data_IF_387265406731
#
_entry.id   IF_387265406731
#
_cell.length_a   1.000
_cell.length_b   1.000
_cell.length_c   1.000
_cell.angle_alpha   90.00
_cell.angle_beta   90.00
_cell.angle_gamma   90.00
#
_symmetry.space_group_name_H-M   'P 1'
#
loop_
_entity.id
_entity.type
_entity.pdbx_description
1 polymer ?
#
# COMPACT_ATOMS: atom_id res chain seq x y z
N UNK A 1 -9.60 -8.08 8.02
CA UNK A 1 -9.75 -7.65 9.06
C UNK A 1 -8.91 -8.60 10.82
N UNK A 2 -9.98 -9.55 10.61
CA UNK A 2 -9.58 -10.74 12.15
C UNK A 2 -8.08 -10.99 12.00
N UNK A 3 -7.46 -11.28 10.67
CA UNK A 3 -6.16 -12.11 10.75
C UNK A 3 -4.97 -11.02 10.80
N UNK A 4 -5.48 -10.00 10.80
CA UNK A 4 -4.27 -8.62 10.79
C UNK A 4 -4.13 -8.40 12.74
N UNK A 5 -5.84 -8.67 13.22
CA UNK A 5 -5.85 -9.31 15.05
C UNK A 5 -5.23 -9.58 15.13
N UNK A 6 -5.24 -11.05 14.53
CA UNK A 6 -4.34 -12.34 15.01
C UNK A 6 -3.04 -12.44 15.67
N UNK A 7 -2.27 -11.80 14.26
CA UNK A 7 -0.92 -11.73 14.43
C UNK A 7 -0.65 -10.62 14.95
N UNK A 8 -1.44 -9.34 15.40
CA UNK A 8 -0.99 -8.35 16.34
C UNK A 8 -1.22 -8.69 17.75
N UNK A 9 -2.33 -9.92 18.10
CA UNK A 9 -2.26 -10.57 19.50
C UNK A 9 -0.91 -11.52 19.88
N UNK A 10 -0.50 -11.60 18.96
CA UNK A 10 0.91 -12.17 19.31
C UNK A 10 1.98 -11.67 19.76
N UNK A 11 1.90 -10.69 19.93
CA UNK A 11 2.80 -9.34 20.57
C UNK A 11 2.37 -8.31 21.17
N UNK A 12 1.07 -8.05 21.01
CA UNK A 12 0.20 -6.74 21.77
C UNK A 12 -0.62 -7.69 22.98
N UNK A 13 -1.28 -6.55 23.77
CA UNK A 13 -2.37 -7.50 24.88
C UNK A 13 -3.57 -7.13 24.56
N UNK A 14 -3.61 -6.62 23.42
CA UNK A 14 -4.98 -5.92 23.34
C UNK A 14 -4.69 -5.44 21.54
N UNK A 15 -5.90 -5.53 20.57
CA UNK A 15 -5.98 -4.58 19.65
C UNK A 15 -6.96 -4.93 18.46
N UNK A 16 -7.06 -3.60 18.47
CA UNK A 16 -8.45 -3.69 17.39
C UNK A 16 -8.16 -2.81 15.65
N UNK A 17 -8.49 -3.59 14.29
CA UNK A 17 -8.39 -3.11 13.29
C UNK A 17 -9.31 -2.55 12.91
N UNK A 18 -9.35 -1.21 12.56
CA UNK A 18 -10.76 -0.42 11.68
C UNK A 18 -9.66 -0.34 10.48
N UNK A 19 -11.21 0.01 9.50
CA UNK A 19 -10.95 0.59 8.05
C UNK A 19 -11.40 2.05 8.17
N UNK A 20 -10.82 3.39 8.24
CA UNK A 20 -11.32 4.08 7.56
C UNK A 20 -10.74 4.89 6.50
N UNK A 21 -11.88 6.23 6.15
CA UNK A 21 -11.35 6.65 5.05
C UNK A 21 -11.11 8.29 5.06
N UNK A 22 -9.75 8.72 4.73
CA UNK A 22 -9.55 10.01 4.42
C UNK A 22 -9.06 10.09 3.07
N UNK A 23 -9.53 11.32 2.83
CA UNK A 23 -9.39 11.84 1.18
C UNK A 23 -9.76 10.90 -0.03
N UNK A 24 -10.75 10.65 0.38
CA UNK A 24 -11.52 9.26 -0.87
C UNK A 24 -10.30 7.78 -0.62
N UNK A 25 -8.78 8.04 0.26
CA UNK A 25 -8.60 6.69 0.11
C UNK A 25 -8.59 6.19 1.22
N UNK A 26 -8.56 4.84 1.01
CA UNK A 26 -8.78 3.90 2.49
C UNK A 26 -7.63 3.80 3.32
N UNK A 27 -7.78 3.55 4.45
CA UNK A 27 -6.68 3.43 5.42
C UNK A 27 -7.08 2.10 6.59
N UNK A 28 -6.43 1.76 6.55
CA UNK A 28 -5.92 0.40 7.83
C UNK A 28 -5.25 1.14 9.05
N UNK A 29 -6.16 1.18 10.10
CA UNK A 29 -5.91 1.66 11.39
C UNK A 29 -5.77 0.67 12.14
N UNK A 30 -4.90 0.52 13.33
CA UNK A 30 -4.79 -0.63 14.08
C UNK A 30 -4.59 0.17 15.30
N UNK A 31 -5.32 0.11 16.32
CA UNK A 31 -5.28 0.27 17.75
C UNK A 31 -4.80 -0.88 18.18
N UNK A 32 -3.41 -0.62 19.09
CA UNK A 32 -2.79 -1.85 19.61
C UNK A 32 -2.45 -1.12 21.23
N UNK A 33 -2.99 -1.88 21.96
CA UNK A 33 -2.28 -2.10 23.55
C UNK A 33 -0.92 -2.30 23.64
N UNK A 34 0.21 -1.72 23.23
CA UNK A 34 1.21 -3.06 23.68
C UNK A 34 2.49 -1.88 24.08
N UNK A 35 4.03 -2.51 24.33
CA UNK A 35 4.93 -1.73 24.86
C UNK A 35 5.98 -1.91 23.75
N UNK A 36 5.37 -2.22 22.51
CA UNK A 36 6.02 -2.30 21.52
C UNK A 36 6.12 -0.81 20.31
N UNK A 37 6.56 -0.36 19.51
CA UNK A 37 6.57 0.50 18.88
C UNK A 37 5.42 0.58 17.93
N UNK A 38 5.78 1.51 17.00
CA UNK A 38 4.57 1.19 15.45
C UNK A 38 5.58 0.72 14.63
N UNK A 39 6.91 1.03 14.66
CA UNK A 39 7.63 0.48 13.48
C UNK A 39 8.09 -0.96 13.88
N UNK A 40 8.42 -1.91 15.46
CA UNK A 40 8.35 -3.21 15.22
C UNK A 40 7.05 -3.65 15.17
N UNK A 41 5.47 -3.15 15.47
CA UNK A 41 4.40 -3.84 15.39
C UNK A 41 4.22 -4.03 13.74
N UNK A 42 4.71 -2.51 12.96
CA UNK A 42 4.59 -3.08 11.66
C UNK A 42 5.38 -4.27 10.90
N UNK A 43 6.67 -4.31 11.24
CA UNK A 43 7.82 -5.42 10.77
C UNK A 43 7.00 -6.98 11.45
N UNK A 44 7.15 -6.83 12.26
CA UNK A 44 5.89 -7.63 12.42
C UNK A 44 5.04 -8.57 11.31
N UNK A 45 3.93 -7.11 11.40
CA UNK A 45 2.82 -7.78 10.34
C UNK A 45 3.81 -8.02 9.30
N UNK A 46 4.63 -7.14 8.72
CA UNK A 46 5.49 -7.35 7.48
C UNK A 46 6.05 -9.18 7.05
N UNK A 47 6.35 -9.92 8.59
CA UNK A 47 6.95 -10.96 8.48
C UNK A 47 5.52 -12.24 8.47
N UNK A 48 4.42 -12.13 8.73
CA UNK A 48 3.75 -12.71 9.08
C UNK A 48 2.51 -12.38 8.13
N UNK A 49 2.45 -11.20 6.81
CA UNK A 49 1.39 -10.86 6.56
C UNK A 49 1.28 -10.18 4.98
N UNK A 50 1.25 -10.38 4.00
CA UNK A 50 1.44 -9.55 3.10
C UNK A 50 1.83 -7.66 3.34
N UNK A 51 2.45 -7.24 2.72
CA UNK A 51 2.34 -5.27 2.53
C UNK A 51 1.17 -4.76 2.39
N UNK A 52 0.38 -5.54 1.65
CA UNK A 52 -0.79 -4.98 1.58
C UNK A 52 -2.05 -5.02 2.84
N UNK A 53 -1.95 -6.16 3.69
CA UNK A 53 -2.72 -6.06 4.76
C UNK A 53 -2.23 -5.31 5.85
N UNK A 54 -1.00 -5.26 6.02
CA UNK A 54 -0.12 -4.39 6.95
C UNK A 54 -1.03 -2.61 7.24
N UNK A 55 -1.31 -2.55 8.60
CA UNK A 55 -1.72 -1.47 8.82
C UNK A 55 -1.01 -0.20 8.35
N UNK A 56 -1.85 1.22 7.58
CA UNK A 56 -0.79 2.42 7.28
C UNK A 56 -1.08 3.29 8.41
N UNK A 57 -1.38 2.99 9.46
CA UNK A 57 -0.93 3.58 10.82
C UNK A 57 -1.59 2.68 12.10
N UNK A 58 -0.57 2.89 13.18
CA UNK A 58 -0.36 1.63 14.47
C UNK A 58 -0.54 3.03 15.41
N UNK A 59 -2.00 3.47 16.06
CA UNK A 59 -2.24 3.87 17.36
C UNK A 59 -1.88 3.10 18.63
N UNK A 60 -0.96 3.33 19.33
CA UNK A 60 -0.15 2.74 20.34
C UNK A 60 -1.46 3.97 21.67
N UNK A 61 -2.07 3.00 22.17
CA UNK A 61 -2.81 3.33 23.27
C UNK A 61 -2.58 2.67 24.32
N UNK A 62 -2.69 3.23 25.43
CA UNK A 62 -2.41 2.72 27.24
C UNK A 62 -3.37 1.48 27.28
N UNK A 63 -5.05 2.32 27.01
CA UNK A 63 -6.01 1.32 26.65
C UNK A 63 -7.11 1.51 26.12
N UNK A 64 -7.94 0.33 25.56
CA UNK A 64 -8.72 0.30 24.50
C UNK A 64 -10.13 0.50 25.42
N UNK A 65 -11.08 1.72 24.79
CA UNK A 65 -11.86 1.68 25.77
C UNK A 65 -13.01 0.45 24.97
N UNK A 66 -14.05 -0.01 25.99
CA UNK A 66 -14.35 -1.15 25.85
C UNK A 66 -15.94 -0.31 26.45
N UNK A 67 -17.11 -1.56 26.09
CA UNK A 67 -18.84 -0.56 26.24
C UNK A 67 -19.18 -1.85 27.61
N UNK A 68 -20.18 -1.65 27.81
CA UNK A 68 -20.59 -2.30 29.30
C UNK A 68 -20.69 -3.36 28.99
N UNK A 69 -20.72 -4.02 28.08
CA UNK A 69 -20.62 -5.87 27.72
C UNK A 69 -18.82 -6.19 27.78
N UNK A 70 -18.05 -5.34 28.10
CA UNK A 70 -16.34 -5.61 28.02
C UNK A 70 -15.86 -5.74 26.55
N UNK A 71 -16.63 -5.88 25.35
CA UNK A 71 -16.02 -5.58 24.24
C UNK A 71 -16.04 -4.61 23.58
N UNK A 72 -14.86 -4.46 22.90
CA UNK A 72 -13.92 -2.49 22.27
C UNK A 72 -15.20 -1.90 21.83
N UNK A 73 -15.29 -0.35 22.29
CA UNK A 73 -16.03 0.07 21.94
C UNK A 73 -15.25 1.14 20.85
N UNK A 74 -15.69 0.86 19.23
CA UNK A 74 -15.56 1.34 18.37
C UNK A 74 -15.37 2.94 18.32
N UNK A 75 -16.44 3.26 18.95
CA UNK A 75 -17.20 4.62 18.49
C UNK A 75 -16.11 5.56 19.61
N UNK A 76 -15.79 4.76 20.38
CA UNK A 76 -14.81 5.61 21.73
C UNK A 76 -13.21 5.77 20.99
N UNK A 77 -13.22 5.28 19.90
CA UNK A 77 -11.68 5.09 19.56
C UNK A 77 -11.45 6.65 19.45
N UNK A 78 -10.32 6.75 19.82
CA UNK A 78 -9.43 8.43 19.67
C UNK A 78 -8.92 8.70 17.95
N UNK A 79 -9.65 9.60 17.19
CA UNK A 79 -9.03 9.72 16.03
C UNK A 79 -7.90 9.62 15.65
N UNK A 80 -7.68 8.81 14.48
CA UNK A 80 -6.35 8.45 14.21
C UNK A 80 -5.69 10.18 13.33
N UNK A 81 -4.19 9.99 13.83
CA UNK A 81 -3.49 10.57 13.06
C UNK A 81 -2.62 10.50 11.78
N UNK A 82 -3.47 10.85 10.39
CA UNK A 82 -2.99 10.46 9.04
C UNK A 82 -1.53 10.88 8.53
N UNK A 83 -1.22 12.24 9.25
CA UNK A 83 0.01 12.83 9.29
C UNK A 83 0.95 11.62 9.16
N UNK A 84 1.02 10.68 10.56
CA UNK A 84 2.04 9.56 10.47
C UNK A 84 2.21 8.77 9.02
N UNK A 85 1.09 8.42 8.53
CA UNK A 85 0.67 7.32 7.43
C UNK A 85 1.48 8.21 5.92
N UNK A 86 1.03 9.31 6.14
CA UNK A 86 1.42 9.96 5.00
C UNK A 86 2.84 10.19 4.60
N UNK A 87 3.86 10.56 6.11
CA UNK A 87 5.35 10.35 5.73
C UNK A 87 5.48 9.07 5.77
N UNK A 88 4.81 8.03 6.32
CA UNK A 88 5.64 7.07 6.41
C UNK A 88 5.51 6.36 4.82
N UNK A 89 4.22 6.80 4.17
CA UNK A 89 4.09 6.71 2.19
C UNK A 89 4.98 6.97 1.53
N UNK A 90 5.99 8.34 2.12
CA UNK A 90 6.54 9.03 1.38
C UNK A 90 8.25 8.24 1.91
N UNK A 91 8.41 7.51 2.97
CA UNK A 91 9.67 6.82 3.48
C UNK A 91 10.09 5.78 3.31
N UNK A 92 8.69 5.06 2.76
CA UNK A 92 8.82 3.15 2.53
C UNK A 92 9.69 2.80 1.40
N UNK A 93 10.40 1.52 1.55
CA UNK A 93 11.57 1.44 0.25
C UNK A 93 10.63 1.15 -1.00
N UNK A 94 9.11 1.27 -0.94
CA UNK A 94 8.33 1.73 -2.44
C UNK A 94 9.54 2.97 -3.54
N UNK A 95 10.19 3.62 -2.44
CA UNK A 95 10.37 5.06 -2.46
C UNK A 95 10.90 5.41 -4.44
N UNK A 96 12.02 3.71 -4.66
CA UNK A 96 12.29 3.91 -6.10
C UNK A 96 11.35 3.89 -6.76
N UNK A 97 9.95 2.73 -6.72
CA UNK A 97 9.30 2.66 -7.66
C UNK A 97 8.28 3.89 -7.89
N UNK A 98 7.97 4.50 -6.93
CA UNK A 98 7.28 5.73 -6.29
C UNK A 98 7.71 7.05 -7.14
N UNK A 99 9.37 6.97 -6.98
CA UNK A 99 9.84 8.13 -8.25
C UNK A 99 9.82 7.49 -9.00
N UNK A 100 10.26 6.29 -9.80
CA UNK A 100 10.06 5.98 -11.18
C UNK A 100 8.39 6.75 -11.58
N UNK A 101 7.41 6.00 -11.27
CA UNK A 101 5.88 6.95 -10.99
C UNK A 101 5.87 8.36 -11.40
N UNK A 102 6.47 8.46 -10.47
CA UNK A 102 6.90 10.34 -10.09
C UNK A 102 7.20 11.09 -11.35
N UNK A 103 7.86 10.54 -11.76
CA UNK A 103 8.70 11.26 -12.87
C UNK A 103 7.84 10.81 -14.28
N UNK A 104 7.12 9.42 -14.33
CA UNK A 104 6.28 9.42 -15.34
C UNK A 104 5.02 10.44 -15.47
N UNK A 105 4.64 10.39 -14.42
CA UNK A 105 3.42 11.60 -14.39
C UNK A 105 3.82 12.47 -14.19
N UNK A 106 4.78 13.20 -14.10
CA UNK A 106 5.69 14.59 -14.55
C UNK A 106 5.48 14.68 -15.36
N UNK A 107 5.90 13.93 -16.62
CA UNK A 107 6.01 13.95 -17.92
C UNK A 107 5.00 13.66 -18.64
N UNK A 108 4.30 13.15 -18.24
CA UNK A 108 2.71 13.31 -18.97
C UNK A 108 1.49 14.13 -18.38
N UNK A 109 1.87 14.65 -17.44
CA UNK A 109 1.45 15.93 -16.92
C UNK A 109 1.54 17.07 -17.26
N UNK A 110 3.03 17.21 -17.97
CA UNK A 110 3.61 18.50 -19.03
C UNK A 110 4.30 19.48 -17.79
N UNK A 111 5.31 19.54 -17.74
CA UNK A 111 5.62 20.40 -16.61
C UNK A 111 5.63 21.71 -15.64
N UNK A 112 4.02 22.13 -16.61
CA UNK A 112 3.75 23.44 -15.90
C UNK A 112 3.34 23.14 -14.22
N UNK A 113 3.62 21.78 -13.75
CA UNK A 113 2.75 21.35 -12.29
C UNK A 113 3.58 21.20 -12.08
N UNK A 114 3.78 21.42 -10.38
CA UNK A 114 4.77 20.72 -9.28
C UNK A 114 4.84 19.54 -9.21
N UNK A 115 5.82 19.24 -9.01
CA UNK A 115 5.97 18.41 -8.78
C UNK A 115 5.23 17.32 -7.60
N UNK A 116 3.94 16.17 -8.20
CA UNK A 116 2.96 15.35 -7.71
C UNK A 116 3.28 15.11 -6.70
N UNK A 117 2.51 15.49 -5.38
CA UNK A 117 2.68 14.49 -3.71
C UNK A 117 1.99 13.19 -4.42
N UNK A 118 2.99 12.16 -4.02
CA UNK A 118 2.50 10.36 -3.71
C UNK A 118 1.24 10.58 -3.90
N UNK A 119 0.73 11.11 -2.64
CA UNK A 119 -0.74 10.63 -2.12
C UNK A 119 -2.02 11.18 -2.52
N UNK A 120 -1.66 12.32 -3.51
CA UNK A 120 -2.67 13.01 -4.45
C UNK A 120 -3.24 11.99 -5.36
N UNK A 121 -4.56 11.96 -5.79
CA UNK A 121 -5.07 11.62 -6.93
C UNK A 121 -4.62 11.86 -8.59
N UNK A 122 -4.41 11.49 -9.37
CA UNK A 122 -4.22 11.40 -11.13
C UNK A 122 -5.41 12.05 -11.09
N UNK A 123 -6.59 12.13 -10.75
CA UNK A 123 -7.61 13.05 -11.21
C UNK A 123 -7.62 14.53 -10.51
N UNK A 124 -7.35 14.55 -9.10
CA UNK A 124 -7.19 16.25 -8.15
C UNK A 124 -5.90 16.67 -9.61
N UNK A 125 -5.02 16.23 -10.09
CA UNK A 125 -4.13 16.58 -10.84
C UNK A 125 -4.51 17.04 -12.58
N UNK A 126 -5.15 15.93 -12.83
CA UNK A 126 -5.85 15.85 -14.51
C UNK A 126 -7.27 15.67 -14.45
N UNK A 127 -8.18 16.38 -14.98
CA UNK A 127 -9.44 16.18 -14.90
C UNK A 127 -9.72 15.12 -16.52
N UNK A 128 -8.74 14.66 -17.36
CA UNK A 128 -9.12 13.83 -18.12
C UNK A 128 -8.71 12.36 -18.32
N UNK A 129 -9.62 12.00 -18.66
CA UNK A 129 -9.12 10.58 -18.45
C UNK A 129 -8.60 9.31 -19.65
N UNK A 130 -8.39 10.69 -20.79
CA UNK A 130 -7.63 9.77 -21.65
C UNK A 130 -6.39 10.06 -21.30
N UNK A 131 -5.50 10.99 -20.69
CA UNK A 131 -4.12 10.98 -19.89
C UNK A 131 -4.09 9.81 -19.05
N UNK A 132 -5.20 9.46 -18.14
CA UNK A 132 -4.89 8.17 -17.22
C UNK A 132 -4.81 6.99 -18.45
N UNK A 133 -5.68 6.64 -19.22
CA UNK A 133 -5.44 5.69 -20.11
C UNK A 133 -3.96 5.41 -20.54
N UNK A 134 -2.96 6.92 -21.15
CA UNK A 134 -2.34 6.90 -21.56
C UNK A 134 -1.04 6.35 -20.37
N UNK A 135 -1.32 7.16 -19.61
CA UNK A 135 -0.38 6.47 -18.15
C UNK A 135 -0.38 5.18 -17.85
N UNK A 136 -1.44 4.48 -18.11
CA UNK A 136 -1.89 2.79 -18.11
C UNK A 136 -0.89 2.01 -19.15
N UNK A 137 -0.99 2.84 -20.19
CA UNK A 137 0.04 2.31 -21.28
C UNK A 137 1.45 2.44 -21.04
N UNK A 138 1.80 3.36 -20.36
CA UNK A 138 2.75 3.74 -20.22
C UNK A 138 3.36 3.00 -18.70
N UNK A 139 2.53 2.27 -18.32
CA UNK A 139 2.71 1.57 -16.89
C UNK A 139 3.45 -0.01 -17.87
N UNK A 140 2.08 -0.18 -18.02
CA UNK A 140 2.38 -1.35 -19.07
C UNK A 140 3.38 -1.87 -19.81
N UNK A 141 3.83 -1.13 -20.66
CA UNK A 141 5.56 -0.95 -21.19
C UNK A 141 6.25 -0.28 -20.67
N UNK A 142 6.54 -0.18 -19.13
CA UNK A 142 7.68 -0.11 -18.28
C UNK A 142 7.59 -0.82 -17.27
N UNK A 143 6.92 -1.54 -16.82
CA UNK A 143 7.06 -2.43 -16.09
C UNK A 143 5.69 -3.94 -16.40
N UNK A 144 6.37 -4.78 -16.24
CA UNK A 144 6.16 -6.25 -17.02
C UNK A 144 4.93 -6.26 -15.42
N UNK A 145 3.79 -6.09 -15.96
CA UNK A 145 2.50 -6.09 -14.83
C UNK A 145 1.20 -6.98 -15.74
N UNK A 146 0.35 -7.85 -15.34
CA UNK A 146 -0.66 -7.99 -15.70
C UNK A 146 -2.22 -7.36 -15.06
N UNK A 147 -1.76 -6.87 -14.58
CA UNK A 147 -2.84 -5.80 -13.50
C UNK A 147 -3.79 -4.93 -14.74
N UNK A 148 -5.08 -5.27 -14.38
CA UNK A 148 -6.17 -4.70 -14.97
C UNK A 148 -5.96 -3.14 -14.52
N UNK A 149 -6.32 -2.32 -15.83
CA UNK A 149 -6.87 -1.11 -15.53
C UNK A 149 -7.78 -0.70 -13.98
N UNK A 150 -8.90 -1.50 -13.91
CA UNK A 150 -9.56 -0.89 -12.93
C UNK A 150 -8.94 -1.33 -11.62
N UNK A 151 -7.77 -1.75 -11.41
CA UNK A 151 -6.92 -1.67 -10.07
C UNK A 151 -6.64 -0.50 -9.96
N UNK A 152 -5.90 0.00 -11.10
CA UNK A 152 -5.28 1.70 -10.81
C UNK A 152 -6.45 2.94 -10.59
N UNK A 153 -7.39 2.78 -11.10
CA UNK A 153 -8.76 3.48 -11.03
C UNK A 153 -9.15 3.14 -9.22
N UNK A 154 -9.55 2.53 -8.86
CA UNK A 154 -9.90 2.24 -7.36
C UNK A 154 -9.27 3.15 -6.50
N UNK A 155 -7.37 3.23 -6.64
CA UNK A 155 -6.61 4.24 -5.97
C UNK A 155 -5.88 5.17 -6.80
N UNK A 156 -6.26 6.13 -7.35
CA UNK A 156 -5.44 6.65 -8.39
C UNK A 156 -4.25 7.43 -7.88
N UNK A 157 -3.42 6.64 -6.90
CA UNK A 157 -2.55 7.59 -6.71
C UNK A 157 -1.31 6.61 -7.01
N UNK A 158 -0.02 7.62 -6.84
CA UNK A 158 1.57 7.37 -6.84
C UNK A 158 2.01 5.97 -6.15
N UNK A 159 1.69 6.29 -4.78
CA UNK A 159 1.44 5.71 -3.54
C UNK A 159 0.85 4.16 -3.34
N UNK A 160 -0.28 4.28 -3.83
CA UNK A 160 -1.03 2.72 -4.47
C UNK A 160 -0.72 2.02 -5.79
N UNK A 161 -0.18 3.08 -6.68
CA UNK A 161 0.06 2.35 -8.14
C UNK A 161 1.31 1.45 -7.85
N UNK A 162 2.52 2.19 -7.57
CA UNK A 162 3.42 1.34 -6.64
C UNK A 162 3.13 0.22 -6.16
N UNK A 163 2.64 0.26 -4.75
CA UNK A 163 2.21 -0.80 -3.95
C UNK A 163 1.84 -2.23 -5.00
N UNK A 164 1.07 -1.52 -6.04
CA UNK A 164 0.01 -2.98 -6.94
C UNK A 164 1.04 -3.29 -7.76
N UNK A 165 2.29 -2.50 -8.28
CA UNK A 165 3.37 -2.91 -8.96
C UNK A 165 4.14 -3.55 -8.31
N UNK A 166 4.72 -3.41 -7.45
CA UNK A 166 5.59 -4.09 -6.24
C UNK A 166 4.92 -5.35 -5.83
N UNK A 167 3.49 -5.53 -5.41
CA UNK A 167 2.61 -6.72 -5.41
C UNK A 167 3.15 -7.82 -6.39
N UNK A 168 2.71 -7.34 -7.28
CA UNK A 168 2.41 -8.08 -8.85
C UNK A 168 4.20 -8.51 -9.34
N UNK A 169 5.10 -8.08 -9.02
CA UNK A 169 6.42 -8.46 -9.10
C UNK A 169 7.05 -9.66 -8.08
N UNK A 170 6.21 -9.11 -7.00
CA UNK A 170 6.89 -10.13 -5.70
C UNK A 170 5.98 -11.65 -5.67
N UNK A 171 4.91 -11.47 -6.70
CA UNK A 171 3.72 -12.70 -6.60
C UNK A 171 4.18 -13.44 -7.74
N UNK A 172 5.01 -12.95 -8.58
CA UNK A 172 5.40 -14.19 -9.97
C UNK A 172 6.81 -14.97 -9.32
N UNK A 173 6.59 -16.18 -8.99
CA UNK A 173 7.37 -17.18 -8.92
C UNK A 173 8.31 -17.19 -10.24
N UNK A 174 9.74 -16.67 -10.27
CA UNK A 174 10.70 -16.44 -11.22
C UNK A 174 10.57 -17.96 -11.90
N UNK A 175 9.36 -18.51 -13.44
CA UNK A 175 9.88 -19.63 -13.87
C UNK A 175 11.02 -19.19 -14.98
N UNK A 176 12.50 -19.37 -14.67
CA UNK A 176 12.99 -19.36 -15.22
C UNK A 176 13.58 -20.51 -15.74
N UNK A 177 12.23 -21.19 -16.22
CA UNK A 177 12.64 -22.92 -17.23
C UNK A 177 12.07 -22.02 -18.53
N UNK A 178 12.51 -21.83 -19.81
CA UNK A 178 12.38 -21.87 -21.24
C UNK A 178 14.22 -22.43 -21.57
N UNK A 179 14.07 -23.26 -22.64
CA UNK A 179 14.56 -23.96 -23.12
C UNK A 179 16.58 -24.27 -23.29
N UNK A 180 16.20 -25.23 -22.12
CA UNK A 180 17.54 -26.13 -22.15
C UNK A 180 16.82 -27.24 -23.64
N UNK A 181 16.58 -26.77 -24.87
CA UNK A 181 16.45 -28.06 -26.16
C UNK A 181 17.65 -28.29 -26.61
N UNK A 182 18.47 -29.46 -26.56
CA UNK A 182 20.04 -30.08 -26.85
C UNK A 182 19.55 -30.30 -28.09
N UNK A 183 20.14 -29.39 -29.06
CA UNK A 183 20.56 -30.15 -30.46
C UNK A 183 21.49 -30.71 -30.41
N UNK A 184 21.51 -32.15 -30.54
CA UNK A 184 22.00 -33.63 -30.57
C UNK A 184 22.85 -33.16 -31.75
N UNK A 185 24.52 -33.57 -32.18
CA UNK A 185 25.14 -33.39 -33.28
C UNK A 185 24.94 -35.11 -32.86
N UNK A 186 25.05 -35.49 -34.43
CA UNK A 186 25.19 -36.85 -35.06
C UNK A 186 24.44 -37.15 -36.20
N UNK A 187 25.18 -37.49 -37.05
CA UNK A 187 26.01 -38.14 -37.86
C UNK A 187 25.98 -37.58 -39.24
#
# INVERSE_FOLDING_TARGET
>A
MEEIQRVLMEIATNCIVIKTKHENTDYLVAYVQAKHSAQELRQHCLACLPSHMVPSIFMIVDSLPIDENGDIDRQKLAPPDFTSALVLAETSPQTEMQQRLKTLWYELLSNDLAIPSISTSFFDLADDPVLFIKLFQLYSSSFKHDLPINAFLKQPTIVEHARLLVKNASTKPTDDKFDSIAVRVGK
#
